data_IF_840335447893
#
_entry.id   IF_840335447893
#
_cell.length_a   1.000
_cell.length_b   1.000
_cell.length_c   1.000
_cell.angle_alpha   90.00
_cell.angle_beta   90.00
_cell.angle_gamma   90.00
#
_symmetry.space_group_name_H-M   'P 1'
#
loop_
_entity.id
_entity.type
_entity.pdbx_description
1 polymer ?
#
# COMPACT_ATOMS: atom_id res chain seq x y z
N UNK A 1 -25.40 37.64 21.82
CA UNK A 1 -24.36 37.00 20.83
C UNK A 1 -23.67 35.90 21.35
N UNK A 2 -24.25 34.83 21.87
CA UNK A 2 -23.24 33.69 22.54
C UNK A 2 -24.01 32.21 21.98
N UNK A 3 -25.04 32.18 20.59
CA UNK A 3 -24.98 30.65 20.44
C UNK A 3 -24.43 30.26 18.78
N UNK A 4 -23.99 31.41 18.12
CA UNK A 4 -22.66 31.09 16.68
C UNK A 4 -21.68 30.83 17.15
N UNK A 5 -20.64 31.00 18.40
CA UNK A 5 -19.63 30.59 18.66
C UNK A 5 -19.46 28.90 18.93
N UNK A 6 -20.59 28.10 19.76
CA UNK A 6 -20.10 26.70 19.26
C UNK A 6 -20.76 26.28 18.56
N UNK A 7 -21.43 26.31 17.40
CA UNK A 7 -22.29 26.05 16.28
C UNK A 7 -20.89 25.79 15.35
N UNK A 8 -20.29 27.35 15.12
CA UNK A 8 -18.98 26.91 14.06
C UNK A 8 -18.14 25.71 14.55
N UNK A 9 -17.67 26.31 15.92
CA UNK A 9 -16.57 25.22 16.62
C UNK A 9 -17.30 23.64 15.87
N UNK A 10 -18.35 22.96 16.41
CA UNK A 10 -18.79 21.56 16.17
C UNK A 10 -18.87 21.35 14.61
N UNK A 11 -19.54 22.61 13.66
CA UNK A 11 -18.90 22.51 12.24
C UNK A 11 -17.53 21.85 12.10
N UNK A 12 -16.25 23.02 12.47
CA UNK A 12 -15.30 22.78 12.12
C UNK A 12 -14.51 21.64 12.64
N UNK A 13 -15.10 20.84 13.45
CA UNK A 13 -14.35 19.61 14.22
C UNK A 13 -15.04 18.74 13.75
N UNK A 14 -16.56 18.93 13.03
CA UNK A 14 -17.06 17.37 11.83
C UNK A 14 -16.18 17.58 10.45
N UNK A 15 -15.85 18.52 9.84
CA UNK A 15 -14.90 18.52 8.84
C UNK A 15 -13.83 18.53 9.04
N UNK A 16 -12.99 18.74 10.18
CA UNK A 16 -12.01 17.73 10.54
C UNK A 16 -11.94 16.21 10.58
N UNK A 17 -12.74 15.80 10.97
CA UNK A 17 -12.92 14.50 11.41
C UNK A 17 -13.23 13.75 9.88
N UNK A 18 -14.14 13.97 8.87
CA UNK A 18 -14.37 13.94 7.74
C UNK A 18 -13.49 13.83 6.85
N UNK A 19 -12.17 14.76 7.18
CA UNK A 19 -11.29 15.03 6.22
C UNK A 19 -9.65 13.91 6.39
N UNK A 20 -10.10 13.08 7.71
CA UNK A 20 -9.21 11.47 7.87
C UNK A 20 -9.67 10.62 7.23
N UNK A 21 -10.86 10.78 6.20
CA UNK A 21 -10.84 8.92 5.75
C UNK A 21 -9.26 9.08 5.00
N UNK A 22 -8.85 8.68 5.48
CA UNK A 22 -7.30 7.96 4.71
C UNK A 22 -8.16 6.56 4.32
N UNK A 23 -7.68 7.08 2.46
CA UNK A 23 -8.21 6.29 1.83
C UNK A 23 -7.09 4.53 2.06
N UNK A 24 -7.72 3.25 1.92
CA UNK A 24 -7.41 2.28 1.94
C UNK A 24 -6.45 1.91 1.15
N UNK A 25 -5.27 1.57 2.11
CA UNK A 25 -3.95 1.27 1.07
C UNK A 25 -4.85 -0.14 0.33
N UNK A 26 -4.28 0.19 -1.01
CA UNK A 26 -4.50 -0.84 -2.02
C UNK A 26 -3.94 -2.02 -1.57
N UNK A 27 -5.01 -3.28 -0.95
CA UNK A 27 -4.35 -4.00 -0.09
C UNK A 27 -3.81 -5.46 -1.48
N UNK A 28 -2.77 -5.93 -1.34
CA UNK A 28 -1.84 -7.34 -2.02
C UNK A 28 -2.47 -7.99 -0.79
N UNK A 29 -3.48 -9.55 -1.66
CA UNK A 29 -3.89 -10.50 -0.98
C UNK A 29 -2.87 -11.22 -0.12
N UNK A 30 -3.16 -11.90 1.21
CA UNK A 30 -2.02 -12.45 1.98
C UNK A 30 -1.07 -13.71 1.53
N UNK A 31 -2.25 -14.22 0.70
CA UNK A 31 -1.78 -15.68 -0.25
C UNK A 31 -0.50 -15.29 -1.13
N UNK A 32 -0.66 -14.21 -1.87
CA UNK A 32 0.30 -13.45 -3.08
C UNK A 32 1.62 -12.91 -2.27
N UNK A 33 1.13 -12.21 -1.21
CA UNK A 33 2.62 -11.82 0.07
C UNK A 33 3.35 -13.15 0.35
N UNK A 34 2.66 -13.97 0.96
CA UNK A 34 3.50 -15.26 1.13
C UNK A 34 4.07 -15.79 -0.25
N UNK A 35 3.30 -16.14 -1.29
CA UNK A 35 3.75 -16.57 -2.21
C UNK A 35 5.55 -16.00 -2.96
N UNK A 36 5.00 -14.55 -2.67
CA UNK A 36 6.14 -14.11 -3.14
C UNK A 36 7.58 -14.29 -1.76
N UNK A 37 7.09 -14.57 -0.80
CA UNK A 37 7.88 -14.45 0.37
C UNK A 37 8.63 -15.95 0.05
N UNK A 38 8.11 -16.86 -0.43
CA UNK A 38 8.23 -18.01 -0.48
C UNK A 38 9.27 -18.12 -1.75
N UNK A 39 9.27 -17.69 -2.87
CA UNK A 39 9.72 -17.03 -4.14
C UNK A 39 11.26 -16.50 -3.72
N UNK A 40 10.94 -15.24 -3.11
CA UNK A 40 12.18 -14.96 -2.59
C UNK A 40 13.30 -15.53 -1.54
N UNK A 41 12.71 -15.96 -1.04
CA UNK A 41 13.45 -17.37 -0.33
C UNK A 41 13.93 -18.10 -1.19
N UNK A 42 13.76 -18.85 -2.08
CA UNK A 42 13.98 -19.74 -3.05
C UNK A 42 15.38 -18.93 -4.19
N UNK A 43 14.67 -17.93 -4.42
CA UNK A 43 16.17 -17.06 -5.09
C UNK A 43 17.04 -16.50 -4.37
N UNK A 44 17.34 -16.97 -2.61
CA UNK A 44 17.68 -15.68 -1.88
C UNK A 44 18.10 -14.03 -2.13
N UNK A 45 17.02 -13.77 -2.25
CA UNK A 45 16.78 -12.42 -2.39
C UNK A 45 16.49 -12.22 -0.90
N UNK A 46 17.56 -12.03 -0.07
CA UNK A 46 17.34 -11.58 1.37
C UNK A 46 17.40 -10.33 1.56
N UNK A 47 17.46 -9.07 0.29
CA UNK A 47 16.86 -7.86 0.87
C UNK A 47 15.76 -7.53 0.76
N UNK A 48 14.92 -8.50 0.71
CA UNK A 48 13.43 -8.29 0.76
C UNK A 48 13.08 -8.66 2.00
N UNK A 49 12.18 -7.57 2.68
CA UNK A 49 11.13 -7.60 4.03
C UNK A 49 9.86 -7.59 4.08
N UNK A 50 9.37 -8.94 4.41
CA UNK A 50 7.73 -9.39 4.29
C UNK A 50 7.67 -9.02 5.91
N UNK A 51 8.15 -8.47 6.73
CA UNK A 51 7.54 -8.19 8.35
C UNK A 51 6.29 -7.11 8.14
N UNK A 52 5.65 -7.29 8.90
CA UNK A 52 4.74 -6.13 8.73
C UNK A 52 3.38 -6.27 7.89
N UNK A 53 3.24 -5.06 7.44
CA UNK A 53 2.57 -4.28 6.41
C UNK A 53 3.11 -4.59 4.78
N UNK A 54 3.57 -5.76 4.39
CA UNK A 54 4.59 -5.57 3.92
C UNK A 54 3.78 -5.45 2.28
N UNK A 55 4.01 -4.39 1.40
CA UNK A 55 3.15 -3.92 0.56
C UNK A 55 4.08 -3.92 -0.59
N UNK A 56 4.48 -5.27 -1.86
CA UNK A 56 5.50 -4.98 -2.93
C UNK A 56 4.99 -3.82 -4.07
N UNK A 57 3.72 -3.61 -3.76
CA UNK A 57 2.85 -2.99 -5.03
C UNK A 57 2.99 -1.39 -4.73
N UNK A 58 3.58 -0.79 -3.77
CA UNK A 58 3.69 0.74 -3.51
C UNK A 58 5.05 1.03 -3.96
N UNK A 59 5.77 0.73 -4.76
CA UNK A 59 6.89 0.52 -5.53
C UNK A 59 8.12 1.49 -4.19
N UNK A 60 8.29 1.03 -3.04
CA UNK A 60 8.91 1.12 -2.19
C UNK A 60 10.16 0.11 -2.09
N UNK A 61 11.34 0.51 -1.63
CA UNK A 61 12.45 -0.55 -1.66
C UNK A 61 11.91 -1.21 -0.07
N UNK A 62 12.34 -2.53 -0.51
CA UNK A 62 13.20 -3.17 -1.21
C UNK A 62 12.77 -3.81 -2.36
N UNK A 63 11.98 -4.14 -3.01
CA UNK A 63 10.74 -4.56 -4.02
C UNK A 63 10.79 -4.08 -5.39
N UNK A 64 11.42 -2.57 -5.43
CA UNK A 64 11.59 -1.81 -6.40
C UNK A 64 13.05 -0.92 -6.83
N UNK A 65 13.49 -2.17 -6.75
CA UNK A 65 15.16 -1.19 -7.21
C UNK A 65 15.39 -0.90 -8.96
N UNK A 66 14.92 0.18 -9.19
CA UNK A 66 15.62 0.43 -10.08
C UNK A 66 16.90 0.66 -10.56
N UNK A 67 17.71 0.44 -9.72
CA UNK A 67 18.77 0.23 -9.99
C UNK A 67 19.80 -1.08 -10.17
N UNK A 68 19.03 -2.27 -9.94
CA UNK A 68 19.61 -3.63 -10.54
C UNK A 68 19.13 -3.60 -12.05
N UNK A 69 20.12 -3.63 -12.48
CA UNK A 69 20.32 -3.57 -14.00
C UNK A 69 19.46 -4.25 -14.92
N UNK A 70 18.95 -4.45 -16.43
CA UNK A 70 18.90 -4.24 -17.48
C UNK A 70 17.80 -5.85 -16.82
N UNK A 71 16.92 -6.26 -15.87
CA UNK A 71 15.91 -7.12 -15.49
C UNK A 71 15.72 -6.47 -14.32
N UNK A 72 15.04 -5.66 -14.34
CA UNK A 72 14.73 -5.01 -12.86
C UNK A 72 13.76 -6.07 -11.93
N UNK A 73 14.41 -6.40 -10.67
CA UNK A 73 13.77 -6.96 -9.89
C UNK A 73 12.28 -6.63 -9.39
N UNK A 74 11.76 -6.07 -9.87
CA UNK A 74 10.17 -5.15 -9.71
C UNK A 74 9.42 -5.30 -9.65
N UNK A 75 8.84 -5.71 -8.64
CA UNK A 75 7.23 -6.10 -8.63
C UNK A 75 6.01 -5.81 -9.51
N UNK A 76 5.27 -5.87 -10.18
CA UNK A 76 5.14 -5.07 -11.07
C UNK A 76 3.04 -6.14 -10.73
N UNK A 77 2.57 -4.73 -10.47
CA UNK A 77 0.91 -5.09 -9.68
C UNK A 77 -0.37 -4.40 -10.46
N UNK A 78 -1.32 -5.06 -10.83
CA UNK A 78 -2.69 -5.03 -11.67
C UNK A 78 -3.26 -4.83 -10.02
N UNK A 79 -3.92 -2.99 -9.90
CA UNK A 79 -4.47 -2.46 -9.02
C UNK A 79 -6.19 -2.22 -9.62
N UNK A 80 -6.67 -2.35 -10.91
CA UNK A 80 -7.75 -2.64 -11.15
C UNK A 80 -8.79 -3.84 -10.55
N UNK A 81 -8.60 -3.83 -9.80
CA UNK A 81 -9.08 -5.00 -8.95
C UNK A 81 -10.30 -4.55 -7.98
N UNK A 82 -11.92 -4.86 -7.75
CA UNK A 82 -12.43 -4.44 -6.82
C UNK A 82 -12.71 -3.20 -6.32
N UNK A 83 -12.68 -1.97 -7.67
CA UNK A 83 -13.09 -0.71 -7.68
C UNK A 83 -11.04 -0.33 -7.09
N UNK A 84 -10.37 -0.87 -7.38
CA UNK A 84 -9.12 -0.23 -7.02
C UNK A 84 -8.82 -0.37 -5.94
N UNK A 85 -9.26 -1.07 -5.08
CA UNK A 85 -8.81 -1.53 -3.65
C UNK A 85 -8.34 -2.39 -3.77
N UNK A 86 -7.89 -3.77 -4.39
CA UNK A 86 -7.19 -4.88 -4.40
C UNK A 86 -6.03 -4.91 -5.47
N UNK A 87 -5.16 -5.02 -5.44
CA UNK A 87 -3.87 -5.42 -6.02
C UNK A 87 -3.60 -6.78 -6.40
N UNK A 88 -3.55 -7.19 -7.40
CA UNK A 88 -2.58 -8.46 -7.86
C UNK A 88 -1.29 -8.74 -8.30
N UNK A 89 -0.41 -9.14 -8.05
CA UNK A 89 1.27 -9.43 -8.73
C UNK A 89 1.08 -10.03 -10.10
N UNK A 90 1.28 -9.59 -11.33
CA UNK A 90 1.44 -9.85 -12.75
C UNK A 90 2.83 -10.60 -12.80
N UNK A 91 3.98 -9.72 -12.70
CA UNK A 91 5.02 -9.47 -13.10
C UNK A 91 6.19 -9.65 -11.61
N UNK A 92 7.18 -10.28 -12.16
CA UNK A 92 7.89 -10.01 -11.33
C UNK A 92 9.55 -10.27 -11.52
#
# INVERSE_FOLDING_TARGET
MDMFFPRLFLHSLLVVCFANFAFGATRLPRDEVQTLADIAKTLGKTNWSFSGDADPCNHIKPWNDTNAGEGSDGVTCDCSFTSSTVCHITTM
#
